data_IF_491173571692
#
_entry.id   IF_491173571692
#
_cell.length_a   1.000
_cell.length_b   1.000
_cell.length_c   1.000
_cell.angle_alpha   90.00
_cell.angle_beta   90.00
_cell.angle_gamma   90.00
#
_symmetry.space_group_name_H-M   'P 1'
#
loop_
_entity.id
_entity.type
_entity.pdbx_description
1 polymer ?
#
# COMPACT_ATOMS: atom_id res chain seq x y z
N UNK A 1 36.77 -1.43 -26.92
CA UNK A 1 35.37 -2.23 -26.65
C UNK A 1 34.61 -1.86 -24.79
N UNK A 2 33.89 -1.08 -25.23
CA UNK A 2 33.49 -1.13 -23.93
C UNK A 2 32.17 -2.62 -23.49
N UNK A 3 32.27 -3.09 -22.41
CA UNK A 3 31.37 -3.93 -22.13
C UNK A 3 30.49 -3.15 -21.11
N UNK A 4 28.90 -3.12 -21.84
CA UNK A 4 27.71 -2.77 -21.46
C UNK A 4 27.05 -4.38 -20.40
N UNK A 5 27.14 -3.56 -19.17
CA UNK A 5 26.54 -4.43 -18.14
C UNK A 5 25.22 -4.72 -18.45
N UNK A 6 24.57 -5.58 -18.98
CA UNK A 6 23.27 -5.63 -19.47
C UNK A 6 22.44 -6.42 -18.35
N UNK A 7 22.60 -5.78 -17.39
CA UNK A 7 21.56 -6.20 -16.12
C UNK A 7 20.28 -5.46 -16.28
N UNK A 8 19.23 -6.45 -16.09
CA UNK A 8 18.03 -5.50 -15.63
C UNK A 8 17.79 -5.22 -14.44
N UNK A 9 18.27 -3.66 -14.02
CA UNK A 9 17.99 -3.09 -12.92
C UNK A 9 16.77 -3.47 -12.42
N UNK A 10 16.57 -4.38 -10.92
CA UNK A 10 15.22 -4.09 -10.20
C UNK A 10 14.60 -3.23 -9.80
N UNK A 11 13.36 -2.74 -9.84
CA UNK A 11 13.10 -1.52 -8.87
C UNK A 11 11.74 -2.29 -7.83
N UNK A 12 12.25 -2.29 -6.93
CA UNK A 12 10.91 -2.51 -5.53
C UNK A 12 10.57 -0.85 -5.34
N UNK A 13 9.12 -1.30 -5.23
CA UNK A 13 8.36 -0.63 -4.36
C UNK A 13 8.21 -1.17 -3.25
N UNK A 14 8.37 -0.47 -1.86
CA UNK A 14 8.12 -0.89 -0.29
C UNK A 14 7.54 -0.05 0.21
N UNK A 15 6.45 -0.45 0.93
CA UNK A 15 5.92 0.40 2.03
C UNK A 15 5.52 -0.65 3.15
N UNK A 16 5.62 -0.09 4.55
CA UNK A 16 5.14 -0.53 5.68
C UNK A 16 4.61 0.98 6.58
N UNK A 17 3.62 0.40 7.73
CA UNK A 17 3.09 1.02 8.94
C UNK A 17 2.17 1.60 8.53
N UNK A 18 1.71 1.09 7.41
CA UNK A 18 -0.07 1.98 6.90
C UNK A 18 -1.01 2.12 7.90
N UNK A 19 -1.25 1.24 8.91
CA UNK A 19 -2.20 1.44 10.29
C UNK A 19 -3.46 1.48 9.78
N UNK A 20 -3.95 0.11 9.13
CA UNK A 20 -5.68 0.23 8.70
C UNK A 20 -6.46 0.31 10.22
N UNK A 21 -7.28 1.74 9.96
CA UNK A 21 -7.97 1.96 11.22
C UNK A 21 -9.51 2.65 10.98
N UNK A 22 -10.82 1.68 11.18
CA UNK A 22 -11.13 2.92 10.99
C UNK A 22 -12.65 2.93 12.20
N UNK A 23 -13.24 3.37 12.30
CA UNK A 23 -14.10 4.13 13.61
C UNK A 23 -13.24 4.81 14.87
N UNK A 24 -12.40 5.76 14.24
CA UNK A 24 -11.61 6.39 15.11
C UNK A 24 -12.41 7.37 15.42
N UNK A 25 -12.19 8.10 17.09
CA UNK A 25 -12.98 8.57 17.67
C UNK A 25 -13.34 10.49 16.99
N UNK A 26 -13.84 10.68 16.60
CA UNK A 26 -14.34 12.30 15.91
C UNK A 26 -14.00 12.08 14.05
N UNK A 27 -13.81 10.78 13.58
CA UNK A 27 -13.61 10.53 12.55
C UNK A 27 -14.68 10.39 11.89
N UNK A 28 -15.14 10.33 10.54
CA UNK A 28 -15.90 9.99 10.44
C UNK A 28 -15.60 8.63 9.10
N UNK A 29 -16.13 7.64 9.71
CA UNK A 29 -15.69 5.89 8.77
C UNK A 29 -15.07 6.12 7.33
N UNK A 30 -16.60 7.02 6.13
CA UNK A 30 -16.37 7.15 5.00
C UNK A 30 -15.16 7.64 4.68
N UNK A 31 -14.60 9.00 5.60
CA UNK A 31 -13.74 9.82 5.11
C UNK A 31 -12.53 9.25 5.03
N UNK A 32 -12.38 7.93 5.92
CA UNK A 32 -11.39 6.94 7.08
C UNK A 32 -10.82 5.99 5.31
N UNK A 33 -11.91 5.78 4.87
CA UNK A 33 -12.02 4.65 3.98
C UNK A 33 -11.60 5.60 2.44
N UNK A 34 -12.09 6.77 2.21
CA UNK A 34 -11.39 7.08 1.24
C UNK A 34 -10.16 7.72 0.98
N UNK A 35 -9.23 8.41 2.43
CA UNK A 35 -8.00 8.71 2.58
C UNK A 35 -7.44 7.25 1.76
N UNK A 36 -7.46 5.73 2.19
CA UNK A 36 -6.64 4.57 1.98
C UNK A 36 -7.22 4.22 0.27
N UNK A 37 -8.58 4.50 0.30
CA UNK A 37 -8.35 4.47 -1.73
C UNK A 37 -7.71 5.41 -2.39
N UNK A 38 -7.02 6.63 -1.99
CA UNK A 38 -6.93 7.67 -2.53
C UNK A 38 -5.06 6.90 -2.39
N UNK A 39 -4.46 6.71 -1.14
CA UNK A 39 -2.83 6.21 -0.80
C UNK A 39 -2.95 4.72 -1.99
N UNK A 40 -3.81 4.00 -2.14
CA UNK A 40 -4.09 2.84 -2.83
C UNK A 40 -3.57 3.34 -4.46
N UNK A 41 -4.41 4.37 -5.21
CA UNK A 41 -4.44 4.68 -6.22
C UNK A 41 -2.82 5.63 -6.90
N UNK A 42 -1.98 5.90 -5.74
CA UNK A 42 -0.78 6.58 -5.66
C UNK A 42 0.16 5.25 -5.44
N UNK A 43 -0.24 4.32 -5.22
CA UNK A 43 0.37 2.62 -5.09
C UNK A 43 0.17 2.48 -6.24
N UNK A 44 -0.58 2.37 -6.87
CA UNK A 44 -1.13 1.79 -7.99
C UNK A 44 -0.47 2.37 -9.35
N UNK A 45 0.00 3.87 -9.38
CA UNK A 45 0.83 4.56 -10.51
C UNK A 45 1.74 4.44 -9.65
N UNK A 46 2.35 4.41 -8.63
CA UNK A 46 4.04 3.63 -8.43
C UNK A 46 4.58 2.45 -9.28
N UNK A 47 3.25 1.44 -8.58
CA UNK A 47 3.51 -0.10 -9.17
C UNK A 47 4.21 -0.02 -10.62
N UNK A 48 3.41 1.04 -11.30
CA UNK A 48 3.40 0.62 -12.80
C UNK A 48 4.72 1.17 -13.24
N UNK A 49 5.71 1.45 -12.60
CA UNK A 49 7.13 1.84 -12.53
C UNK A 49 8.30 1.03 -12.17
N UNK A 50 7.50 -0.38 -10.98
CA UNK A 50 8.18 -1.49 -10.18
C UNK A 50 8.25 -2.45 -10.84
N UNK A 51 8.96 -2.89 -10.57
CA UNK A 51 9.19 -5.04 -10.50
C UNK A 51 8.63 -5.92 -9.78
N UNK A 52 8.65 -5.06 -8.32
CA UNK A 52 8.13 -5.80 -7.57
C UNK A 52 7.32 -4.69 -5.86
N UNK A 53 6.29 -5.08 -5.46
CA UNK A 53 5.57 -4.68 -4.51
C UNK A 53 6.09 -4.97 -3.57
N UNK A 54 6.00 -4.41 -2.08
CA UNK A 54 6.70 -5.31 -0.82
C UNK A 54 5.68 -4.78 0.01
N UNK A 55 4.92 -5.09 0.86
CA UNK A 55 4.30 -4.83 2.15
C UNK A 55 5.44 -5.10 3.34
N UNK A 56 5.88 -4.63 4.55
CA UNK A 56 6.76 -4.75 5.10
C UNK A 56 5.96 -5.02 6.38
N UNK A 57 4.59 -4.97 6.18
CA UNK A 57 3.93 -5.16 8.20
C UNK A 57 3.65 -4.08 8.27
N UNK A 58 3.16 -4.12 9.54
CA UNK A 58 2.11 -3.21 10.37
C UNK A 58 1.03 -2.66 9.27
N UNK A 59 0.31 -3.61 8.76
CA UNK A 59 -0.95 -2.90 8.28
C UNK A 59 -1.86 -2.91 9.15
N UNK A 60 -1.87 -3.21 9.95
CA UNK A 60 -3.07 -3.15 10.82
C UNK A 60 -3.08 -2.67 12.09
N UNK A 61 -3.74 -1.32 12.94
CA UNK A 61 -3.39 -1.09 14.24
C UNK A 61 -3.49 -2.24 15.47
N UNK A 62 -4.41 -2.75 15.05
CA UNK A 62 -4.90 -4.10 15.79
C UNK A 62 -5.55 -5.62 14.81
N UNK A 63 -6.24 -5.95 16.10
CA UNK A 63 -7.24 -7.76 15.12
C UNK A 63 -8.03 -6.79 14.29
N UNK A 64 -7.93 -6.87 12.70
CA UNK A 64 -8.78 -6.06 11.74
C UNK A 64 -10.08 -6.34 11.78
N UNK A 65 -10.86 -5.70 11.94
CA UNK A 65 -12.70 -5.75 11.77
C UNK A 65 -12.69 -6.31 10.47
N UNK A 66 -13.77 -6.55 9.59
CA UNK A 66 -14.08 -7.08 8.11
C UNK A 66 -14.36 -6.07 7.54
N UNK A 67 -14.88 -4.52 7.61
CA UNK A 67 -14.42 -2.90 6.99
C UNK A 67 -12.98 -2.86 6.73
N UNK A 68 -12.12 -3.15 7.90
CA UNK A 68 -10.62 -3.01 7.17
C UNK A 68 -9.97 -4.07 6.35
N UNK A 69 -10.75 -5.27 6.66
CA UNK A 69 -9.90 -5.96 6.01
C UNK A 69 -10.20 -5.75 4.52
N UNK A 70 -11.46 -5.54 4.24
CA UNK A 70 -12.42 -4.78 2.88
C UNK A 70 -11.28 -3.51 2.57
N UNK A 71 -10.61 -2.64 2.79
CA UNK A 71 -9.79 -1.72 2.49
C UNK A 71 -8.47 -2.18 2.29
N UNK A 72 -7.97 -3.29 3.01
CA UNK A 72 -6.72 -3.80 2.30
C UNK A 72 -7.06 -4.68 1.37
N UNK A 73 -7.86 -5.31 1.12
CA UNK A 73 -8.36 -6.19 -0.15
C UNK A 73 -8.32 -5.34 -1.50
N UNK A 74 -8.78 -3.98 -1.05
CA UNK A 74 -8.48 -2.76 -2.34
C UNK A 74 -7.37 -2.78 -2.53
N UNK A 75 -6.41 -3.06 -2.02
CA UNK A 75 -5.08 -2.93 -2.35
C UNK A 75 -4.01 -4.05 -3.08
N UNK A 76 -4.47 -4.89 -2.85
CA UNK A 76 -3.87 -6.27 -3.27
C UNK A 76 -4.85 -7.00 -4.67
#
# INVERSE_FOLDING_TARGET
MGFFITGKIMKILFTADIHIKLGQKNVPVDWARNRYNLLWKQFEELQQQADVFVIGGDVFDKLPSMDELEVYFDLV
#
